data_IF_662441016209
#
_entry.id   IF_662441016209
#
_cell.length_a   1.000
_cell.length_b   1.000
_cell.length_c   1.000
_cell.angle_alpha   90.00
_cell.angle_beta   90.00
_cell.angle_gamma   90.00
#
_symmetry.space_group_name_H-M   'P 1'
#
loop_
_entity.id
_entity.type
_entity.pdbx_description
1 polymer ?
#
# COMPACT_ATOMS: atom_id res chain seq x y z
N UNK A 1 5.98 -25.68 62.74
CA UNK A 1 6.75 -26.31 61.25
C UNK A 1 5.68 -25.98 60.11
N UNK A 2 4.67 -26.17 59.77
CA UNK A 2 3.87 -26.25 58.67
C UNK A 2 3.79 -24.89 57.85
N UNK A 3 4.00 -24.11 58.69
CA UNK A 3 4.10 -22.57 57.78
C UNK A 3 5.01 -22.43 57.20
N UNK A 4 6.05 -22.86 57.83
CA UNK A 4 7.53 -22.42 57.14
C UNK A 4 7.55 -23.29 55.85
N UNK A 5 6.83 -24.40 55.61
CA UNK A 5 6.82 -25.38 54.09
C UNK A 5 6.02 -24.46 53.00
N UNK A 6 4.72 -23.79 53.76
CA UNK A 6 4.38 -22.95 53.00
C UNK A 6 4.92 -21.67 52.25
N UNK A 7 5.62 -21.03 53.03
CA UNK A 7 6.59 -20.33 52.46
C UNK A 7 7.32 -20.60 51.58
N UNK A 8 8.10 -21.79 52.17
CA UNK A 8 9.18 -22.00 51.17
C UNK A 8 8.36 -22.18 49.31
N UNK A 9 7.17 -23.19 49.86
CA UNK A 9 6.39 -23.38 48.47
C UNK A 9 6.20 -22.34 47.55
N UNK A 10 5.52 -20.99 48.43
CA UNK A 10 5.11 -19.64 47.87
C UNK A 10 6.69 -19.36 46.86
N UNK A 11 7.79 -18.80 47.98
CA UNK A 11 8.83 -18.50 47.35
C UNK A 11 9.66 -19.44 45.96
N UNK A 12 9.21 -20.73 46.11
CA UNK A 12 9.78 -21.49 44.60
C UNK A 12 8.73 -21.14 43.59
N UNK A 13 7.27 -21.16 44.39
CA UNK A 13 6.12 -20.73 42.85
C UNK A 13 6.65 -19.18 42.36
N UNK A 14 7.26 -17.86 43.16
CA UNK A 14 7.57 -17.33 42.30
C UNK A 14 8.96 -17.06 41.83
N UNK A 15 9.84 -18.18 42.39
CA UNK A 15 11.19 -17.60 41.63
C UNK A 15 10.50 -18.79 40.18
N UNK A 16 9.79 -19.22 40.01
CA UNK A 16 9.35 -20.56 38.97
C UNK A 16 8.89 -19.60 37.87
N UNK A 17 8.38 -18.16 38.07
CA UNK A 17 7.63 -17.06 37.80
C UNK A 17 8.22 -16.19 36.86
N UNK A 18 9.71 -16.53 36.51
CA UNK A 18 10.71 -15.94 35.82
C UNK A 18 10.38 -16.12 34.12
N UNK A 19 9.18 -15.36 33.48
CA UNK A 19 9.07 -15.29 32.10
C UNK A 19 10.61 -14.77 31.59
N UNK A 20 10.89 -16.05 30.53
CA UNK A 20 11.79 -15.77 29.50
C UNK A 20 11.34 -13.50 28.76
N UNK A 21 11.54 -12.98 29.63
CA UNK A 21 11.54 -11.38 28.66
C UNK A 21 12.38 -12.00 27.93
N UNK A 22 12.52 -12.18 26.67
CA UNK A 22 13.10 -12.33 25.27
C UNK A 22 12.94 -10.43 25.18
N UNK A 23 14.12 -10.00 25.44
CA UNK A 23 14.60 -8.36 24.97
C UNK A 23 14.67 -8.77 22.95
N UNK A 24 13.07 -8.17 22.80
CA UNK A 24 12.81 -7.89 21.63
C UNK A 24 13.98 -6.66 20.81
N UNK A 25 14.96 -6.36 21.12
CA UNK A 25 15.60 -5.08 21.05
C UNK A 25 16.73 -5.67 19.69
N UNK A 26 16.43 -6.83 18.58
CA UNK A 26 17.24 -6.65 17.18
C UNK A 26 16.49 -5.99 16.21
N UNK A 27 16.71 -4.57 16.40
CA UNK A 27 16.29 -3.44 15.44
C UNK A 27 17.37 -3.31 14.40
N UNK A 28 18.47 -4.39 14.29
CA UNK A 28 19.02 -4.58 13.13
C UNK A 28 18.88 -5.18 12.29
N UNK A 29 18.09 -6.06 12.24
CA UNK A 29 17.61 -6.79 10.95
C UNK A 29 16.40 -6.54 10.60
N UNK A 30 16.11 -5.46 10.90
CA UNK A 30 14.81 -5.19 10.25
C UNK A 30 14.73 -4.41 8.70
N UNK A 31 13.76 -4.89 7.77
CA UNK A 31 14.88 -4.37 6.38
C UNK A 31 14.29 -2.42 6.27
N UNK A 32 15.58 -2.12 5.01
CA UNK A 32 15.57 -0.99 4.80
C UNK A 32 14.57 -0.29 3.75
N UNK A 33 13.56 0.72 4.24
CA UNK A 33 13.12 0.59 3.29
C UNK A 33 13.43 2.87 2.71
N UNK A 34 12.88 3.13 1.63
CA UNK A 34 13.02 4.58 1.21
C UNK A 34 11.70 4.88 0.34
N UNK A 35 11.13 5.78 0.85
CA UNK A 35 9.86 6.32 0.31
C UNK A 35 10.04 6.68 -1.20
N UNK A 36 9.27 6.42 -1.78
CA UNK A 36 8.75 6.90 -3.19
C UNK A 36 8.03 8.44 -3.10
N UNK A 37 8.80 9.54 -3.10
CA UNK A 37 7.98 11.10 -2.93
C UNK A 37 7.64 11.42 -4.65
N UNK A 38 6.65 12.23 -3.91
CA UNK A 38 5.91 13.12 -5.26
C UNK A 38 5.55 13.99 -4.40
N UNK A 39 5.29 15.36 -5.04
CA UNK A 39 5.26 16.69 -4.78
C UNK A 39 3.85 16.63 -5.32
N UNK A 40 3.20 17.25 -3.94
CA UNK A 40 1.54 17.35 -4.23
C UNK A 40 0.93 17.71 -5.32
N UNK A 41 1.59 19.08 -5.78
CA UNK A 41 0.65 19.33 -6.95
C UNK A 41 1.05 18.29 -8.17
N UNK A 42 1.88 17.41 -8.42
CA UNK A 42 2.58 16.71 -9.25
C UNK A 42 1.46 15.54 -8.97
N UNK A 43 1.39 15.11 -8.02
CA UNK A 43 0.36 14.22 -7.49
C UNK A 43 -1.21 14.33 -7.96
N UNK A 44 -1.95 15.61 -7.91
CA UNK A 44 -3.02 16.03 -8.43
C UNK A 44 -3.00 16.20 -9.78
N UNK A 45 -1.93 16.25 -10.62
CA UNK A 45 -1.90 16.09 -11.79
C UNK A 45 -1.80 14.48 -12.64
N UNK A 46 -1.20 13.12 -11.48
CA UNK A 46 -1.00 12.20 -11.64
C UNK A 46 -1.39 11.45 -12.94
N UNK A 47 -2.74 11.25 -12.67
CA UNK A 47 -3.74 10.07 -12.93
C UNK A 47 -3.87 10.22 -14.64
N UNK A 48 -3.49 9.45 -14.83
CA UNK A 48 -3.03 9.06 -16.57
C UNK A 48 -3.73 8.02 -16.98
N UNK A 49 -3.76 7.68 -18.73
CA UNK A 49 -3.70 6.62 -19.23
C UNK A 49 -2.38 6.23 -20.25
N UNK A 50 -1.61 5.49 -19.56
CA UNK A 50 -0.15 5.50 -20.90
C UNK A 50 -0.29 3.95 -21.18
N UNK A 51 0.39 4.21 -22.04
CA UNK A 51 0.90 2.36 -23.04
C UNK A 51 0.51 1.22 -22.44
N UNK A 52 -0.39 0.14 -23.14
CA UNK A 52 0.22 -0.97 -22.00
C UNK A 52 1.81 -1.78 -21.48
N UNK A 53 1.80 -2.29 -20.30
CA UNK A 53 3.18 -2.65 -19.68
C UNK A 53 3.33 -3.77 -18.89
N UNK A 54 3.89 -4.44 -19.03
CA UNK A 54 4.20 -6.19 -18.26
C UNK A 54 3.85 -5.70 -16.57
N UNK A 55 2.99 -7.05 -16.39
CA UNK A 55 2.44 -7.13 -14.69
C UNK A 55 3.55 -7.80 -13.66
N UNK A 56 3.67 -6.64 -12.92
CA UNK A 56 4.72 -7.19 -11.81
C UNK A 56 4.32 -7.61 -10.33
N UNK A 57 3.44 -6.72 -9.61
CA UNK A 57 3.42 -6.98 -8.43
C UNK A 57 1.49 -6.41 -8.45
N UNK A 58 1.09 -7.53 -8.93
CA UNK A 58 -0.42 -7.47 -9.26
C UNK A 58 -1.68 -7.71 -7.76
N UNK A 59 -2.53 -6.79 -7.85
CA UNK A 59 -3.43 -7.04 -6.03
C UNK A 59 -4.69 -7.78 -7.45
N UNK A 60 -5.86 -7.02 -6.37
CA UNK A 60 -6.94 -7.22 -7.16
C UNK A 60 -7.42 -7.22 -8.47
N UNK A 61 -8.76 -7.79 -8.42
CA UNK A 61 -9.07 -8.09 -10.12
C UNK A 61 -10.64 -7.24 -9.87
N UNK A 62 -11.23 -6.70 -11.26
CA UNK A 62 -12.28 -5.64 -11.26
C UNK A 62 -12.37 -5.95 -12.44
N UNK A 63 -13.89 -6.52 -12.73
CA UNK A 63 -14.30 -6.30 -13.90
C UNK A 63 -15.65 -5.38 -14.40
N UNK A 64 -15.35 -4.70 -15.10
CA UNK A 64 -16.62 -4.42 -15.98
C UNK A 64 -17.15 -4.48 -17.42
N UNK A 65 -17.93 -4.95 -18.10
CA UNK A 65 -18.63 -5.80 -19.21
C UNK A 65 -17.59 -6.81 -19.74
N UNK A 66 -17.10 -6.65 -21.14
CA UNK A 66 -15.88 -7.40 -21.22
C UNK A 66 -14.77 -7.17 -20.89
N UNK A 67 -14.59 -6.13 -20.25
CA UNK A 67 -13.06 -5.46 -19.11
C UNK A 67 -12.44 -6.21 -18.07
N UNK A 68 -11.28 -6.38 -18.10
CA UNK A 68 -11.17 -6.89 -16.72
C UNK A 68 -9.67 -6.00 -16.48
N UNK A 69 -10.01 -5.36 -15.12
CA UNK A 69 -8.77 -4.17 -14.65
C UNK A 69 -8.38 -4.87 -13.53
N UNK A 70 -6.59 -4.91 -13.37
CA UNK A 70 -5.91 -5.83 -12.71
C UNK A 70 -5.03 -4.73 -11.79
N UNK A 71 -5.39 -4.38 -10.26
CA UNK A 71 -4.50 -3.57 -9.92
C UNK A 71 -2.61 -3.83 -9.73
N UNK A 72 -1.95 -3.04 -10.01
CA UNK A 72 -0.83 -2.92 -10.33
C UNK A 72 -0.10 -2.21 -8.79
N UNK A 73 0.27 -2.42 -7.71
CA UNK A 73 0.45 -2.23 -5.83
C UNK A 73 1.47 -0.71 -6.24
N UNK A 74 1.14 0.26 -5.60
CA UNK A 74 1.20 1.52 -6.21
C UNK A 74 1.51 2.10 -6.87
N UNK A 75 0.91 1.57 -7.68
CA UNK A 75 1.29 1.81 -9.38
C UNK A 75 -0.15 2.39 -10.33
N UNK A 76 -1.09 1.59 -10.25
CA UNK A 76 -2.22 2.09 -10.71
C UNK A 76 -2.79 0.46 -11.56
N UNK A 77 -3.49 0.59 -12.62
CA UNK A 77 -4.28 -0.64 -12.88
C UNK A 77 -4.20 -0.66 -14.76
N UNK A 78 -4.17 -2.47 -14.78
CA UNK A 78 -3.87 -2.76 -16.12
C UNK A 78 -5.38 -2.69 -16.51
N UNK A 79 -5.44 -2.17 -17.78
CA UNK A 79 -7.18 -2.43 -18.49
C UNK A 79 -6.46 -3.82 -19.61
N UNK A 80 -7.91 -4.43 -19.04
CA UNK A 80 -7.39 -6.11 -20.07
C UNK A 80 -8.71 -5.92 -21.38
N UNK A 81 -8.55 -5.76 -22.61
CA UNK A 81 -9.81 -6.58 -23.29
C UNK A 81 -10.02 -8.14 -23.20
N UNK A 82 -11.09 -8.34 -22.43
CA UNK A 82 -10.96 -9.79 -22.41
C UNK A 82 -12.43 -10.47 -23.40
N UNK A 83 -12.56 -9.53 -24.44
CA UNK A 83 -13.44 -9.93 -25.32
C UNK A 83 -13.59 -11.24 -26.00
N UNK A 84 -12.40 -11.73 -26.30
CA UNK A 84 -11.91 -13.35 -26.39
C UNK A 84 -11.08 -13.78 -25.37
N UNK A 85 -12.06 -14.45 -24.31
CA UNK A 85 -11.56 -15.02 -23.04
C UNK A 85 -10.01 -16.21 -23.46
N UNK A 86 -10.39 -16.87 -24.83
CA UNK A 86 -8.95 -17.45 -25.06
C UNK A 86 -7.68 -16.67 -25.38
N UNK A 87 -8.10 -15.58 -25.28
CA UNK A 87 -6.98 -14.27 -25.98
C UNK A 87 -6.97 -13.19 -25.41
N UNK A 88 -7.16 -12.80 -23.72
CA UNK A 88 -7.02 -11.20 -23.16
C UNK A 88 -5.74 -10.67 -23.87
N UNK A 89 -6.31 -9.13 -23.57
CA UNK A 89 -5.62 -8.31 -24.31
C UNK A 89 -5.36 -7.09 -23.55
N UNK A 90 -4.28 -7.32 -22.79
CA UNK A 90 -3.64 -5.92 -22.02
C UNK A 90 -3.67 -4.31 -23.13
N UNK A 91 -4.25 -3.87 -22.91
CA UNK A 91 -4.86 -2.57 -24.16
C UNK A 91 -4.63 -1.31 -23.13
N UNK A 92 -4.02 -1.05 -21.86
CA UNK A 92 -3.60 0.16 -21.27
C UNK A 92 -3.20 -0.01 -20.06
N UNK A 93 -2.36 1.02 -19.47
CA UNK A 93 -2.06 1.17 -18.17
C UNK A 93 -2.68 2.50 -17.36
N UNK A 94 -3.81 2.65 -16.70
CA UNK A 94 -4.29 3.69 -15.66
C UNK A 94 -3.17 4.01 -14.61
N UNK A 95 -1.84 4.77 -14.74
CA UNK A 95 -1.17 5.09 -13.83
C UNK A 95 -2.02 6.03 -12.58
N UNK A 96 -2.06 5.49 -11.35
CA UNK A 96 -2.54 5.44 -9.98
C UNK A 96 -1.45 6.27 -8.65
N UNK A 97 -0.58 6.74 -8.93
CA UNK A 97 0.90 6.50 -8.12
C UNK A 97 -0.01 6.42 -6.76
N UNK A 98 0.70 5.62 -6.01
CA UNK A 98 0.09 5.00 -4.33
C UNK A 98 -1.09 4.68 -4.21
N UNK A 99 -1.64 4.18 -5.32
CA UNK A 99 -2.85 3.29 -5.74
C UNK A 99 -2.93 1.79 -4.56
N UNK A 100 -3.19 1.45 -3.34
CA UNK A 100 -2.91 0.10 -3.08
C UNK A 100 -4.12 -0.43 -3.43
N UNK A 101 -5.66 0.29 -3.15
CA UNK A 101 -6.37 -0.52 -3.43
C UNK A 101 -7.79 0.07 -4.26
N UNK A 102 -8.39 -0.57 -4.90
CA UNK A 102 -9.47 0.34 -5.80
C UNK A 102 -10.96 -0.32 -5.82
N UNK A 103 -11.87 0.46 -5.56
CA UNK A 103 -13.14 0.01 -5.98
C UNK A 103 -14.14 0.29 -6.93
N UNK A 104 -15.22 -0.64 -7.37
CA UNK A 104 -15.75 -0.43 -8.79
C UNK A 104 -17.27 -0.31 -8.64
N UNK A 105 -18.07 0.25 -9.05
CA UNK A 105 -19.64 0.79 -8.98
C UNK A 105 -19.63 0.92 -10.14
N UNK A 106 -20.57 -0.27 -11.04
CA UNK A 106 -20.62 0.45 -12.86
C UNK A 106 -19.92 0.71 -13.14
N UNK A 107 -19.41 1.81 -13.98
CA UNK A 107 -18.27 2.57 -14.31
C UNK A 107 -17.70 3.81 -13.87
N UNK A 108 -17.70 3.72 -12.41
CA UNK A 108 -17.02 4.33 -11.56
C UNK A 108 -15.57 3.96 -10.61
N UNK A 109 -15.16 3.95 -10.78
CA UNK A 109 -13.57 3.46 -10.15
C UNK A 109 -13.61 4.67 -9.25
N UNK A 110 -13.36 4.03 -7.40
CA UNK A 110 -12.94 4.63 -6.53
C UNK A 110 -11.25 4.29 -6.30
N UNK A 111 -10.35 4.93 -6.31
CA UNK A 111 -8.74 4.42 -6.28
C UNK A 111 -8.36 5.26 -5.35
N UNK A 112 -7.43 4.87 -4.11
CA UNK A 112 -6.31 5.48 -3.82
C UNK A 112 -5.37 6.23 -4.58
N UNK A 113 -4.68 7.51 -4.19
CA UNK A 113 -3.92 8.11 -4.85
C UNK A 113 -3.21 8.75 -3.93
N UNK A 114 -2.30 7.51 -3.47
CA UNK A 114 -1.43 8.03 -1.78
C UNK A 114 -2.48 8.26 -0.90
N UNK A 115 -2.44 9.40 -0.63
CA UNK A 115 -3.07 9.53 0.77
C UNK A 115 -4.91 10.80 0.55
N UNK A 116 -5.07 11.10 -1.25
CA UNK A 116 -6.38 11.38 -1.30
C UNK A 116 -6.78 10.05 -1.77
N UNK A 117 -8.63 9.96 -2.09
CA UNK A 117 -9.44 9.20 -2.84
C UNK A 117 -9.61 10.00 -4.40
N UNK A 118 -9.21 9.09 -5.09
CA UNK A 118 -9.83 9.75 -6.92
C UNK A 118 -11.21 8.92 -6.80
N UNK A 119 -12.15 9.91 -7.54
CA UNK A 119 -12.96 8.94 -8.12
C UNK A 119 -12.81 9.12 -9.86
N UNK A 120 -13.15 8.03 -10.63
CA UNK A 120 -13.05 8.17 -11.74
C UNK A 120 -14.28 7.44 -12.81
N UNK A 121 -14.09 8.20 -13.78
CA UNK A 121 -15.21 7.91 -14.74
C UNK A 121 -14.38 7.00 -15.86
N UNK A 122 -14.99 5.18 -15.62
CA UNK A 122 -14.20 4.17 -16.69
C UNK A 122 -15.56 4.19 -17.68
N UNK A 123 -16.21 5.10 -18.30
CA UNK A 123 -17.33 4.79 -19.00
C UNK A 123 -16.81 4.81 -20.36
N UNK A 124 -15.60 4.81 -20.65
CA UNK A 124 -14.69 4.23 -21.79
C UNK A 124 -13.48 4.53 -21.58
N UNK A 125 -12.83 2.86 -21.47
CA UNK A 125 -11.55 2.60 -20.77
C UNK A 125 -10.71 3.25 -22.04
N UNK A 126 -10.21 3.63 -22.68
CA UNK A 126 -9.44 4.36 -23.71
C UNK A 126 -9.63 5.96 -23.36
N UNK A 127 -10.67 6.28 -22.65
CA UNK A 127 -10.57 7.75 -22.27
C UNK A 127 -10.53 8.05 -20.78
N UNK A 128 -10.16 7.94 -19.82
CA UNK A 128 -10.36 7.58 -18.11
C UNK A 128 -10.32 9.40 -17.47
N UNK A 129 -11.61 9.74 -17.27
CA UNK A 129 -11.81 11.23 -16.89
C UNK A 129 -11.62 10.60 -15.22
N UNK A 130 -10.58 11.97 -14.24
CA UNK A 130 -10.98 12.19 -12.75
C UNK A 130 -12.31 12.78 -12.49
N UNK A 131 -13.21 12.42 -11.98
CA UNK A 131 -14.55 13.25 -11.68
C UNK A 131 -14.58 13.79 -10.38
N UNK A 132 -13.67 13.39 -8.91
CA UNK A 132 -13.69 14.04 -8.05
C UNK A 132 -12.25 13.81 -7.27
N UNK A 133 -12.06 14.41 -6.18
CA UNK A 133 -10.98 13.96 -5.46
C UNK A 133 -10.60 14.93 -4.11
N UNK A 134 -10.88 13.82 -3.54
CA UNK A 134 -11.11 13.97 -1.72
C UNK A 134 -9.23 13.88 -0.96
N UNK A 135 -8.93 14.99 -0.65
CA UNK A 135 -7.84 15.61 -0.35
C UNK A 135 -7.61 14.62 1.24
N UNK A 136 -6.13 14.28 1.29
CA UNK A 136 -6.27 13.24 2.51
C UNK A 136 -7.48 12.79 3.18
N UNK A 137 -7.85 11.86 2.56
CA UNK A 137 -8.93 10.67 2.71
C UNK A 137 -8.77 9.61 3.74
N UNK A 138 -6.98 9.42 3.23
CA UNK A 138 -6.36 8.37 4.11
C UNK A 138 -5.10 8.82 4.90
N UNK A 139 -4.51 7.89 5.74
CA UNK A 139 -3.29 8.54 6.24
C UNK A 139 -1.78 8.43 5.47
N UNK A 140 -1.29 8.51 5.58
CA UNK A 140 0.16 8.26 5.05
C UNK A 140 0.24 6.92 4.86
N UNK A 141 0.99 6.92 3.68
CA UNK A 141 1.54 5.27 2.78
C UNK A 141 2.42 4.55 3.66
N UNK A 142 1.87 3.79 4.56
CA UNK A 142 2.87 2.80 5.48
C UNK A 142 4.08 2.09 4.70
N UNK A 143 5.32 1.70 4.61
CA UNK A 143 5.46 0.48 4.69
C UNK A 143 5.49 -0.85 4.40
N UNK A 144 5.81 -1.21 2.96
CA UNK A 144 4.80 -2.92 3.47
C UNK A 144 4.63 -3.63 4.57
N UNK A 145 5.71 -3.66 5.28
CA UNK A 145 6.40 -4.62 6.47
C UNK A 145 7.06 -3.83 7.72
N UNK A 146 7.13 -3.94 9.09
CA UNK A 146 8.19 -3.84 10.03
C UNK A 146 9.18 -3.03 9.48
N UNK A 147 9.36 -1.62 9.43
CA UNK A 147 10.82 -1.54 8.87
C UNK A 147 11.82 -0.23 9.26
N UNK A 148 13.04 -0.53 9.34
CA UNK A 148 13.45 1.02 9.27
C UNK A 148 13.77 2.04 7.83
N UNK A 149 13.47 3.04 8.29
CA UNK A 149 13.52 4.28 7.15
C UNK A 149 14.93 4.81 6.90
N UNK A 150 15.34 5.13 5.53
CA UNK A 150 16.31 5.78 6.28
C UNK A 150 16.70 7.08 6.54
N UNK A 151 17.53 7.56 7.05
CA UNK A 151 17.65 8.71 8.25
C UNK A 151 17.48 9.96 7.27
N UNK A 152 17.71 9.94 6.19
CA UNK A 152 17.57 11.29 4.65
C UNK A 152 15.78 11.61 4.92
N UNK A 153 15.02 10.29 4.54
CA UNK A 153 14.11 9.94 4.10
C UNK A 153 13.01 9.79 5.51
N UNK A 154 13.74 9.94 6.77
CA UNK A 154 12.61 10.50 7.86
C UNK A 154 11.53 11.73 7.32
N UNK A 155 10.04 11.61 7.83
CA UNK A 155 9.16 12.16 7.46
C UNK A 155 9.62 13.85 8.09
N UNK A 156 10.52 14.24 9.22
CA UNK A 156 11.10 15.23 9.75
C UNK A 156 12.01 15.72 8.11
N UNK A 157 12.74 15.03 8.05
CA UNK A 157 13.85 15.41 6.96
C UNK A 157 13.15 15.67 5.61
N UNK A 158 12.14 15.27 5.02
CA UNK A 158 11.12 15.27 3.49
C UNK A 158 11.01 17.07 3.39
N UNK A 159 10.62 17.35 1.78
CA UNK A 159 9.96 18.28 1.64
C UNK A 159 8.47 18.61 2.42
N UNK A 160 8.44 19.28 2.64
CA UNK A 160 6.76 19.42 3.57
C UNK A 160 5.91 19.51 2.43
N UNK A 161 5.78 19.48 1.16
CA UNK A 161 4.91 19.17 0.14
C UNK A 161 5.07 17.43 -0.27
N UNK A 162 5.65 16.81 0.26
CA UNK A 162 5.80 15.31 -0.09
C UNK A 162 5.02 14.78 0.31
N UNK A 163 4.58 13.85 -0.72
CA UNK A 163 3.86 12.90 -0.70
C UNK A 163 3.99 11.26 -0.90
N UNK A 164 3.78 10.48 0.45
CA UNK A 164 4.69 8.79 0.28
C UNK A 164 3.28 8.50 -1.08
N UNK A 165 4.02 7.92 -2.35
CA UNK A 165 3.31 7.30 -3.22
C UNK A 165 3.72 5.75 -3.78
N UNK A 166 4.96 5.44 -2.43
CA UNK A 166 5.03 3.89 -2.31
C UNK A 166 6.23 3.51 -1.77
N UNK A 167 6.76 2.95 -2.09
CA UNK A 167 8.08 2.45 -1.06
C UNK A 167 9.18 1.50 -1.98
N UNK A 168 10.67 1.45 -1.69
CA UNK A 168 11.33 0.65 -2.13
C UNK A 168 12.17 0.07 -1.09
N UNK A 169 12.39 -1.47 -1.34
CA UNK A 169 13.31 -1.79 -0.09
C UNK A 169 14.99 -1.77 -0.72
N UNK A 170 15.42 -1.50 0.64
CA UNK A 170 17.04 -1.01 -0.15
C UNK A 170 17.65 -2.37 0.27
N UNK A 171 17.56 -2.73 1.74
CA UNK A 171 18.15 -4.17 1.95
C UNK A 171 17.22 -4.98 2.97
#
# INVERSE_FOLDING_TARGET
MPKVYLLLAALALCTGLSGCFTNFDDRSDLPVYRPVLMARTSLEQSVSLVAARDMHNTGKIYRQGTYVFINERYEGLHIIDNRDPSRPQNVGFLRIPGSLDVAMRGTTLYADNAVDLVTLDLSNPANVRVISRVRDAFPELAPPEASSIEESYRPENRPADAVVVGWQKVK
#
